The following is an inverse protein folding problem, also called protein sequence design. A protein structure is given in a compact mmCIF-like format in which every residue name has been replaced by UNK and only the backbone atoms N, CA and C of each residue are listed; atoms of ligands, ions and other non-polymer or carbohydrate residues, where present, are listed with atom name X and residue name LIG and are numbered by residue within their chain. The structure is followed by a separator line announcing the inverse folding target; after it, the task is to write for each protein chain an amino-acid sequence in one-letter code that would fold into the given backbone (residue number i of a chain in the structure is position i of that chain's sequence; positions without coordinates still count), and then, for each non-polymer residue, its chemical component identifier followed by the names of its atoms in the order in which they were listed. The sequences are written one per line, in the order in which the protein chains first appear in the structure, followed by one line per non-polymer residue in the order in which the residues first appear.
data_IF_036933430034
#
_entry.id   IF_036933430034
#
_cell.length_a   1.000
_cell.length_b   1.000
_cell.length_c   1.000
_cell.angle_alpha   90.00
_cell.angle_beta   90.00
_cell.angle_gamma   90.00
#
_symmetry.space_group_name_H-M   'P 1'
#
loop_
_entity.id
_entity.type
_entity.pdbx_description
1 polymer ?
#
# COMPACT_ATOMS: atom_id res chain seq x y z
N UNK A 1 -17.60 -2.65 7.16
CA UNK A 1 -16.24 -2.21 7.56
C UNK A 1 -15.55 -1.10 7.31
N UNK A 2 -15.50 -0.44 8.35
CA UNK A 2 -15.03 0.98 8.33
C UNK A 2 -13.71 0.92 7.67
N UNK A 3 -14.02 1.45 6.45
CA UNK A 3 -12.54 1.82 5.10
C UNK A 3 -11.50 2.51 6.34
N UNK A 4 -10.13 1.97 6.54
CA UNK A 4 -8.75 2.47 7.04
C UNK A 4 -9.08 3.76 6.51
N UNK A 5 -8.97 4.77 6.89
CA UNK A 5 -8.65 6.60 6.52
C UNK A 5 -7.48 6.92 6.86
N UNK A 6 -6.82 7.90 6.91
CA UNK A 6 -5.49 8.45 7.62
C UNK A 6 -5.63 10.50 6.83
N UNK A 7 -5.11 10.74 7.69
CA UNK A 7 -5.14 12.34 7.32
C UNK A 7 -3.60 12.33 7.14
N UNK A 8 -3.00 12.95 6.27
CA UNK A 8 -1.55 13.18 5.86
C UNK A 8 -1.12 14.64 6.51
N UNK A 9 -1.85 15.43 6.15
CA UNK A 9 -2.65 16.79 6.17
C UNK A 9 -3.20 17.27 6.01
N UNK A 10 -3.41 18.68 6.39
CA UNK A 10 -4.75 19.31 6.08
C UNK A 10 -5.44 19.27 4.52
N UNK A 11 -6.44 18.21 4.59
CA UNK A 11 -7.35 18.12 3.60
C UNK A 11 -6.50 17.22 2.42
N UNK A 12 -5.62 16.41 2.77
CA UNK A 12 -4.90 15.06 1.66
C UNK A 12 -4.89 14.25 2.88
N UNK A 13 -5.51 13.12 2.11
CA UNK A 13 -5.67 11.66 3.17
C UNK A 13 -5.48 10.70 2.00
N UNK A 14 -5.57 9.39 3.02
CA UNK A 14 -5.21 8.10 2.14
C UNK A 14 -6.01 7.52 2.78
N UNK A 15 -6.82 6.51 1.93
CA UNK A 15 -7.21 5.43 2.15
C UNK A 15 -7.30 3.86 1.63
N UNK A 16 -7.54 3.07 2.37
CA UNK A 16 -7.72 1.74 1.32
C UNK A 16 -8.95 1.90 0.55
N UNK A 17 -8.60 1.46 -1.09
CA UNK A 17 -9.32 1.37 -2.06
C UNK A 17 -9.81 -0.42 -2.52
N UNK A 18 -8.69 -1.14 -1.97
CA UNK A 18 -8.78 -2.52 -2.44
C UNK A 18 -7.95 -2.96 -1.71
N UNK A 19 -7.56 -4.60 -0.94
CA UNK A 19 -7.06 -5.56 -0.62
C UNK A 19 -7.79 -6.56 -1.15
N UNK A 20 -6.63 -7.46 -1.57
CA UNK A 20 -6.89 -8.58 -1.85
C UNK A 20 -5.54 -9.75 -1.68
N UNK A 21 -5.48 -11.05 -1.61
CA UNK A 21 -4.70 -11.93 -1.82
C UNK A 21 -4.36 -11.97 -3.29
N UNK A 22 -2.65 -12.31 -3.11
CA UNK A 22 -2.46 -12.71 -4.35
C UNK A 22 -2.86 -13.92 -5.07
N UNK A 23 -3.01 -14.89 -4.41
CA UNK A 23 -3.94 -15.97 -4.64
C UNK A 23 -4.41 -16.69 -3.68
N UNK A 24 -5.11 -17.51 -3.60
CA UNK A 24 -6.01 -18.30 -2.55
C UNK A 24 -5.17 -18.71 -1.57
N UNK A 25 -5.25 -18.60 -0.11
CA UNK A 25 -4.19 -19.12 0.59
C UNK A 25 -3.07 -18.86 0.62
N UNK A 26 -2.40 -17.95 -0.23
CA UNK A 26 -1.33 -16.68 -0.01
C UNK A 26 -1.14 -16.14 1.08
N UNK A 27 -0.22 -16.14 1.83
CA UNK A 27 -0.19 -14.66 2.97
C UNK A 27 1.02 -13.67 2.01
N UNK A 28 0.05 -13.50 1.01
CA UNK A 28 0.46 -12.48 0.40
C UNK A 28 -0.32 -11.82 -0.35
N UNK A 29 -0.52 -9.79 -0.40
CA UNK A 29 -1.68 -9.33 -0.59
C UNK A 29 -1.06 -8.27 -1.60
N UNK A 30 -2.02 -8.00 -2.31
CA UNK A 30 -2.42 -6.41 -2.94
C UNK A 30 -3.05 -5.75 -2.39
N UNK A 31 -3.01 -4.70 -1.75
CA UNK A 31 -3.40 -3.19 -1.66
C UNK A 31 -3.38 -2.14 -2.43
N UNK A 32 -4.28 -1.37 -2.79
CA UNK A 32 -4.18 -0.56 -3.18
C UNK A 32 -5.14 0.87 -2.31
N UNK A 33 -4.29 1.84 -1.94
CA UNK A 33 -4.70 2.95 -0.82
C UNK A 33 -4.55 4.30 -2.36
N UNK A 34 -5.59 4.78 -2.15
CA UNK A 34 -5.87 6.12 -2.89
C UNK A 34 -5.38 7.08 -1.99
N UNK A 35 -4.64 8.35 -2.41
CA UNK A 35 -4.29 9.49 -1.82
C UNK A 35 -5.64 10.28 -2.71
N UNK A 36 -6.21 10.86 -2.03
CA UNK A 36 -7.47 12.08 -1.87
C UNK A 36 -7.44 13.36 -1.63
N UNK A 37 -7.81 14.37 -1.80
CA UNK A 37 -7.48 15.51 -1.61
C UNK A 37 -9.37 15.84 -1.30
N UNK A 38 -9.25 17.01 -0.33
CA UNK A 38 -10.58 17.78 0.10
C UNK A 38 -10.47 19.11 -1.10
N UNK A 39 -9.66 19.69 -1.87
CA UNK A 39 -9.62 21.00 -2.35
C UNK A 39 -9.24 20.79 -3.42
N UNK A 40 -9.49 21.20 -5.01
CA UNK A 40 -10.60 22.12 -4.73
C UNK A 40 -11.85 21.31 -4.18
N UNK A 41 -12.57 20.12 -4.17
CA UNK A 41 -13.25 19.58 -3.89
C UNK A 41 -13.16 18.26 -3.11
N UNK A 42 -14.03 18.06 -2.04
CA UNK A 42 -14.16 17.12 -1.05
C UNK A 42 -13.61 15.19 -1.70
N UNK A 43 -12.81 14.84 -1.02
CA UNK A 43 -12.36 13.68 -1.49
C UNK A 43 -11.57 13.00 -3.14
N UNK A 44 -11.22 14.52 -3.65
CA UNK A 44 -10.88 14.00 -4.99
C UNK A 44 -9.60 13.08 -5.20
N UNK A 45 -9.81 11.76 -6.25
CA UNK A 45 -8.79 11.42 -6.31
C UNK A 45 -7.58 11.92 -6.97
N UNK A 46 -6.31 12.03 -5.91
CA UNK A 46 -5.12 12.36 -6.79
C UNK A 46 -4.65 11.06 -7.69
N UNK A 47 -4.36 9.79 -6.59
CA UNK A 47 -3.50 8.66 -7.37
C UNK A 47 -4.08 7.64 -6.67
N UNK A 48 -3.96 6.25 -6.88
CA UNK A 48 -3.83 5.17 -6.42
C UNK A 48 -2.65 4.95 -6.59
N UNK A 49 -2.06 3.87 -5.63
CA UNK A 49 -0.70 3.78 -5.50
C UNK A 49 -1.37 2.15 -4.82
N UNK A 50 -0.04 1.44 -5.38
CA UNK A 50 -0.38 0.01 -5.40
C UNK A 50 0.78 -0.71 -4.16
N UNK A 51 0.19 -1.20 -3.15
CA UNK A 51 1.35 -2.19 -2.32
C UNK A 51 1.50 -3.40 -2.27
N UNK A 52 2.43 -4.37 -2.69
CA UNK A 52 2.30 -5.75 -3.03
C UNK A 52 3.07 -5.93 -1.49
N UNK A 53 2.78 -6.71 -0.32
CA UNK A 53 3.67 -7.30 0.41
C UNK A 53 3.22 -8.84 1.16
N UNK A 54 4.39 -9.07 1.39
CA UNK A 54 3.99 -10.43 1.68
C UNK A 54 4.18 -11.09 3.57
N UNK A 55 3.48 -11.80 4.14
CA UNK A 55 3.34 -12.14 5.19
C UNK A 55 4.56 -12.44 6.25
N UNK A 56 5.90 -13.26 5.50
CA UNK A 56 7.06 -13.19 5.75
C UNK A 56 7.82 -12.40 6.17
N UNK A 57 7.54 -11.11 5.53
CA UNK A 57 7.83 -9.13 5.58
C UNK A 57 7.13 -9.16 6.59
N UNK A 58 5.99 -8.83 6.75
CA UNK A 58 5.21 -8.51 8.07
C UNK A 58 5.80 -9.36 9.37
N UNK A 59 5.77 -10.50 9.56
CA UNK A 59 6.27 -10.68 10.66
C UNK A 59 8.05 -10.79 10.99
N UNK A 60 8.75 -11.03 9.90
CA UNK A 60 10.02 -10.89 10.08
C UNK A 60 10.62 -9.23 10.51
N UNK A 61 10.06 -8.16 9.31
CA UNK A 61 10.90 -6.89 9.66
C UNK A 61 9.44 -5.67 9.82
N UNK A 62 8.46 -6.46 9.43
CA UNK A 62 7.39 -4.71 10.34
C UNK A 62 7.05 -5.61 11.41
N UNK A 63 6.90 -6.55 11.91
CA UNK A 63 6.90 -7.21 13.34
C UNK A 63 5.38 -7.09 13.34
N UNK A 64 4.28 -7.46 12.31
CA UNK A 64 3.25 -6.92 12.56
C UNK A 64 2.68 -8.86 12.10
N UNK A 65 1.47 -9.35 12.18
CA UNK A 65 1.11 -10.63 12.15
C UNK A 65 0.56 -11.25 10.53
N UNK A 66 1.06 -11.98 9.99
CA UNK A 66 0.61 -12.54 8.41
C UNK A 66 -0.92 -12.34 8.76
N UNK A 67 -1.73 -11.27 8.28
CA UNK A 67 -2.74 -11.29 8.20
C UNK A 67 -3.34 -9.89 6.93
N UNK A 68 -4.61 -10.20 6.65
CA UNK A 68 -5.11 -8.83 5.75
C UNK A 68 -5.21 -7.69 6.64
N UNK A 69 -5.65 -7.76 7.58
CA UNK A 69 -5.87 -6.50 7.97
C UNK A 69 -4.37 -5.58 9.15
N UNK A 70 -3.77 -6.19 9.04
CA UNK A 70 -2.32 -6.49 9.87
C UNK A 70 -1.40 -5.49 7.80
N UNK A 71 -1.68 -6.20 7.12
CA UNK A 71 -1.21 -5.95 5.68
C UNK A 71 -1.87 -4.45 5.03
N UNK A 72 -3.43 -4.27 5.44
CA UNK A 72 -3.68 -3.00 5.33
C UNK A 72 -3.19 -1.85 6.28
N UNK A 73 -2.95 -1.85 7.50
CA UNK A 73 -2.19 -1.15 8.40
C UNK A 73 -0.99 -0.59 8.30
N UNK A 74 -0.13 -1.48 7.74
CA UNK A 74 0.96 -1.99 7.13
C UNK A 74 1.15 -1.04 5.75
N UNK A 75 -0.05 -1.10 4.75
CA UNK A 75 0.07 -0.35 3.43
C UNK A 75 -0.22 1.22 3.88
N UNK A 76 -1.08 1.84 4.73
CA UNK A 76 -1.58 2.91 5.36
C UNK A 76 0.02 3.75 5.70
N UNK A 77 0.45 3.22 6.50
CA UNK A 77 1.98 3.73 7.36
C UNK A 77 3.24 3.46 5.95
N UNK A 78 3.38 2.31 5.16
CA UNK A 78 3.72 3.07 3.72
C UNK A 78 3.30 4.00 3.26
N UNK A 79 2.22 3.80 2.93
CA UNK A 79 1.80 5.41 2.08
C UNK A 79 2.25 6.53 2.28
N UNK A 80 2.12 6.65 3.82
CA UNK A 80 2.05 7.88 4.66
C UNK A 80 3.59 8.10 4.89
N UNK A 81 4.51 7.33 4.78
CA UNK A 81 5.97 7.29 5.05
C UNK A 81 6.44 7.65 3.47
N UNK A 82 6.15 7.02 2.47
CA UNK A 82 6.39 7.58 1.25
C UNK A 82 6.03 8.90 0.89
N UNK A 83 4.85 9.50 1.22
CA UNK A 83 4.44 10.97 1.30
C UNK A 83 5.58 11.99 1.65
N UNK A 84 5.97 11.16 3.08
CA UNK A 84 6.89 12.49 3.95
C UNK A 84 8.40 12.43 3.40
N UNK A 85 8.51 11.39 3.08
CA UNK A 85 10.02 11.13 2.06
C UNK A 85 9.97 11.86 0.59
N UNK A 86 8.68 11.94 0.23
CA UNK A 86 8.46 12.41 -0.94
C UNK A 86 8.00 14.48 -0.54
N UNK A 87 8.79 15.05 0.62
CA UNK A 87 8.61 16.33 0.88
C UNK A 87 6.98 16.55 1.01
N UNK A 88 6.59 16.00 1.67
CA UNK A 88 4.87 15.89 1.67
C UNK A 88 4.09 16.28 0.17
N UNK A 89 4.65 15.44 -0.78
CA UNK A 89 3.91 15.06 -2.03
C UNK A 89 3.79 14.02 -2.59
N UNK A 90 2.82 13.62 -3.58
CA UNK A 90 1.76 12.12 -3.43
C UNK A 90 3.14 11.52 -4.30
N UNK A 91 3.81 10.32 -3.80
CA UNK A 91 5.18 9.67 -4.93
C UNK A 91 4.69 9.67 -6.22
N UNK A 92 5.54 9.66 -7.30
CA UNK A 92 5.92 10.06 -8.67
C UNK A 92 5.53 8.08 -9.55
N UNK A 93 6.09 7.41 -8.23
CA UNK A 93 6.47 5.97 -8.37
C UNK A 93 4.45 5.38 -8.20
N UNK A 94 4.73 4.27 -9.08
CA UNK A 94 3.11 3.60 -8.85
C UNK A 94 2.98 2.94 -7.68
N UNK A 95 4.03 2.02 -7.29
CA UNK A 95 3.63 1.21 -5.73
C UNK A 95 5.14 0.94 -5.68
N UNK A 96 5.09 -0.20 -4.78
CA UNK A 96 6.27 -1.06 -4.10
C UNK A 96 5.67 -2.29 -3.74
N UNK A 97 6.72 -2.80 -3.58
CA UNK A 97 6.56 -4.60 -3.32
C UNK A 97 7.54 -4.82 -2.03
N UNK A 98 6.87 -5.80 -0.95
CA UNK A 98 8.08 -6.13 0.32
C UNK A 98 7.84 -7.28 0.35
N UNK A 99 8.77 -7.63 0.23
CA UNK A 99 9.40 -9.39 0.22
C UNK A 99 10.54 -9.39 0.96
N UNK A 100 10.73 -10.89 2.35
CA UNK A 100 12.19 -10.25 2.47
C UNK A 100 13.26 -10.99 1.82
N UNK A 101 12.89 -11.12 0.46
CA UNK A 101 14.15 -11.54 -0.97
C UNK A 101 14.59 -10.40 -1.40
N UNK A 102 13.55 -9.50 -1.88
CA UNK A 102 13.41 -8.27 -2.42
C UNK A 102 13.97 -7.24 -1.73
N UNK A 103 13.32 -7.12 0.24
CA UNK A 103 13.65 -5.69 0.34
C UNK A 103 12.22 -4.77 0.12
N UNK A 104 12.31 -3.54 0.02
CA UNK A 104 11.50 -2.72 -0.11
C UNK A 104 12.08 -2.43 -1.80
N UNK A 105 11.14 -2.88 -2.91
CA UNK A 105 11.61 -2.46 -4.40
C UNK A 105 9.91 -1.72 -5.09
N UNK A 106 10.28 -0.46 -6.21
CA UNK A 106 9.42 0.16 -6.42
C UNK A 106 9.58 -0.64 -7.99
N UNK A 107 8.01 -0.36 -7.90
CA UNK A 107 7.35 -1.45 -9.25
C UNK A 107 6.20 -0.60 -9.93
N UNK A 108 6.33 -1.01 -11.19
CA UNK A 108 4.66 -0.44 -11.50
C UNK A 108 3.81 -1.53 -12.24
N UNK A 109 2.50 -1.17 -11.44
CA UNK A 109 1.48 -1.95 -11.42
C UNK A 109 0.89 -2.86 -12.84
N UNK A 110 1.68 -2.01 -13.85
CA UNK A 110 1.19 -2.89 -14.94
C UNK A 110 2.60 -3.53 -15.62
N UNK A 111 3.32 -3.71 -15.30
CA UNK A 111 4.26 -4.56 -15.61
C UNK A 111 4.66 -5.31 -14.14
N UNK A 112 4.36 -5.25 -13.51
CA UNK A 112 4.69 -5.97 -12.23
C UNK A 112 3.88 -7.18 -11.99
N UNK A 113 4.03 -8.47 -12.20
CA UNK A 113 3.48 -10.00 -11.39
C UNK A 113 4.13 -9.99 -10.46
N UNK A 114 3.63 -10.25 -9.17
CA UNK A 114 3.63 -10.43 -8.13
C UNK A 114 4.58 -12.69 -8.15
N UNK A 115 5.78 -13.25 -7.56
CA UNK A 115 6.22 -14.33 -8.53
C UNK A 115 5.64 -15.41 -7.42
N UNK A 116 4.74 -15.29 -6.67
CA UNK A 116 3.47 -16.21 -5.94
C UNK A 116 2.18 -16.22 -6.91
N UNK A 117 2.42 -15.21 -8.00
CA UNK A 117 1.02 -15.25 -9.00
C UNK A 117 1.69 -16.16 -10.40
N UNK A 118 3.37 -16.35 -10.39
CA UNK A 118 3.62 -17.61 -11.53
C UNK A 118 3.53 -18.86 -10.96
N UNK A 119 3.07 -19.36 -9.79
CA UNK A 119 3.09 -20.70 -9.66
C UNK A 119 1.90 -21.36 -9.33
#
# INVERSE_FOLDING_TARGET
MDKTTKELIKGVHVEILHSTPIKEGSEAWRIVVDYKSDIPEPNKLIKSYYIWVTGEYLEDIAKLSANISSAEEFAIDVAQRRFLESNNQVPVENGLAFSNKGGEEVVDPRDYTHPFEQV
#
